data_IF_890717053022
#
_entry.id   IF_890717053022
#
_cell.length_a   1.000
_cell.length_b   1.000
_cell.length_c   1.000
_cell.angle_alpha   90.00
_cell.angle_beta   90.00
_cell.angle_gamma   90.00
#
_symmetry.space_group_name_H-M   'P 1'
#
loop_
_entity.id
_entity.type
_entity.pdbx_description
1 polymer ?
#
# COMPACT_ATOMS: atom_id res chain seq x y z
N UNK A 1 7.68 20.06 12.04
CA UNK A 1 8.62 18.44 11.52
C UNK A 1 8.32 18.61 10.24
N UNK A 2 9.45 18.32 9.90
CA UNK A 2 8.78 17.98 8.03
C UNK A 2 8.17 16.91 7.82
N UNK A 3 7.41 16.68 5.96
CA UNK A 3 7.14 15.48 6.17
C UNK A 3 7.75 14.53 5.80
N UNK A 4 9.10 14.53 5.94
CA UNK A 4 9.71 13.00 5.55
C UNK A 4 9.96 12.45 7.09
N UNK A 5 10.51 13.36 8.04
CA UNK A 5 10.60 13.16 9.08
C UNK A 5 8.99 12.27 9.68
N UNK A 6 7.75 13.30 9.17
CA UNK A 6 6.68 13.16 9.85
C UNK A 6 6.47 10.93 9.44
N UNK A 7 6.73 10.91 8.11
CA UNK A 7 6.82 9.32 7.29
C UNK A 7 7.67 8.66 8.31
N UNK A 8 8.76 9.06 8.38
CA UNK A 8 9.83 8.14 9.36
C UNK A 8 9.34 7.87 10.89
N UNK A 9 9.29 8.80 11.28
CA UNK A 9 9.19 8.99 13.13
C UNK A 9 8.05 8.45 13.56
N UNK A 10 6.63 9.01 12.37
CA UNK A 10 5.40 8.71 12.97
C UNK A 10 4.88 7.33 11.99
N UNK A 11 4.56 6.96 10.66
CA UNK A 11 3.86 6.20 9.73
C UNK A 11 4.63 5.32 9.99
N UNK A 12 5.57 5.34 10.09
CA UNK A 12 7.03 3.93 10.13
C UNK A 12 6.83 3.43 11.24
N UNK A 13 7.38 4.61 12.00
CA UNK A 13 7.89 3.91 12.94
C UNK A 13 7.12 3.63 14.08
N UNK A 14 5.61 4.06 14.17
CA UNK A 14 4.38 4.49 15.34
C UNK A 14 3.13 3.38 14.91
N UNK A 15 3.18 3.73 13.41
CA UNK A 15 1.70 2.98 13.62
C UNK A 15 2.07 1.79 12.16
N UNK A 16 3.03 1.17 11.65
CA UNK A 16 3.86 0.14 11.10
C UNK A 16 3.99 -0.94 12.37
N UNK A 17 3.33 -2.27 12.41
CA UNK A 17 3.42 -3.12 12.85
C UNK A 17 4.81 -4.05 12.35
N UNK A 18 5.58 -5.53 13.62
CA UNK A 18 6.77 -5.61 12.76
C UNK A 18 6.80 -6.41 12.02
N UNK A 19 5.23 -6.96 10.97
CA UNK A 19 5.06 -7.87 10.12
C UNK A 19 4.92 -6.70 8.74
N UNK A 20 5.07 -5.51 9.01
CA UNK A 20 4.72 -4.66 7.64
C UNK A 20 3.02 -3.90 7.63
N UNK A 21 2.31 -4.67 8.13
CA UNK A 21 0.76 -4.21 8.38
C UNK A 21 0.42 -2.48 9.44
N UNK A 22 -0.49 -2.60 9.37
CA UNK A 22 -0.74 -1.00 10.39
C UNK A 22 -2.06 -1.73 11.30
N UNK A 23 -1.25 -1.79 12.53
CA UNK A 23 -2.21 -2.51 13.55
C UNK A 23 -3.79 -1.88 13.94
N UNK A 24 -3.67 -0.67 13.14
CA UNK A 24 -4.70 0.41 13.78
C UNK A 24 -5.99 0.11 12.46
N UNK A 25 -4.91 0.11 11.25
CA UNK A 25 -6.34 -0.16 10.16
C UNK A 25 -6.97 -1.85 9.64
N UNK A 26 -6.17 -3.00 10.46
CA UNK A 26 -6.68 -3.88 10.65
C UNK A 26 -7.51 -4.40 11.73
N UNK A 27 -7.84 -3.34 12.42
CA UNK A 27 -8.78 -3.29 13.62
C UNK A 27 -10.31 -2.90 13.29
N UNK A 28 -10.10 -2.27 11.73
CA UNK A 28 -11.26 -1.42 11.53
C UNK A 28 -12.51 -2.06 11.15
N UNK A 29 -13.67 -2.05 10.59
CA UNK A 29 -14.40 -2.61 10.58
C UNK A 29 -14.38 -3.10 8.72
N UNK A 30 -13.94 -1.78 8.30
CA UNK A 30 -13.38 -2.81 6.50
C UNK A 30 -11.45 -2.84 6.17
N UNK A 31 -11.19 -3.90 7.09
CA UNK A 31 -9.17 -3.84 7.41
C UNK A 31 -8.60 -4.37 5.90
N UNK A 32 -9.34 -4.77 5.36
CA UNK A 32 -8.98 -5.27 4.00
C UNK A 32 -8.78 -3.91 2.64
N UNK A 33 -10.40 -3.11 2.76
CA UNK A 33 -10.16 -1.92 1.85
C UNK A 33 -9.47 -0.77 3.10
N UNK A 34 -9.13 -0.50 4.46
CA UNK A 34 -7.95 0.30 4.60
C UNK A 34 -6.46 -0.10 5.06
N UNK A 35 -6.39 -1.48 5.15
CA UNK A 35 -4.99 -1.73 4.76
C UNK A 35 -4.27 -1.11 2.89
N UNK A 36 -5.56 -1.75 2.01
CA UNK A 36 -5.20 -0.95 0.55
C UNK A 36 -4.88 0.28 0.63
N UNK A 37 -6.00 0.92 1.12
CA UNK A 37 -6.06 2.78 1.29
C UNK A 37 -4.66 3.03 2.29
N UNK A 38 -4.48 2.47 3.34
CA UNK A 38 -3.20 2.90 3.82
C UNK A 38 -1.64 3.24 3.11
N UNK A 39 -1.65 1.45 2.59
CA UNK A 39 -0.64 1.21 1.61
C UNK A 39 -0.48 1.95 0.53
N UNK A 40 -1.45 2.35 -0.48
CA UNK A 40 -1.22 3.16 -1.60
C UNK A 40 -1.01 4.91 -1.25
N UNK A 41 -1.52 5.23 0.09
CA UNK A 41 -1.24 6.70 0.31
C UNK A 41 0.25 6.63 1.05
N UNK A 42 1.11 5.44 1.87
CA UNK A 42 2.21 5.43 1.88
C UNK A 42 2.95 5.20 0.79
N UNK A 43 3.10 4.64 -0.28
CA UNK A 43 4.02 4.42 -1.29
C UNK A 43 3.59 5.46 -2.12
N UNK A 44 2.64 6.61 -2.27
CA UNK A 44 2.48 7.96 -3.20
C UNK A 44 3.25 8.68 -2.19
N UNK A 45 3.48 8.80 -0.88
CA UNK A 45 4.24 9.64 0.14
C UNK A 45 6.07 9.41 -0.03
N UNK A 46 5.57 8.25 0.32
CA UNK A 46 7.61 7.33 -0.41
C UNK A 46 7.76 8.29 -1.60
N UNK A 47 6.85 7.80 -2.51
CA UNK A 47 7.40 8.47 -3.88
C UNK A 47 7.92 9.83 -4.09
N UNK A 48 6.90 10.74 -3.23
CA UNK A 48 6.75 12.25 -3.57
C UNK A 48 8.01 12.50 -2.71
N UNK A 49 7.79 12.33 -1.84
CA UNK A 49 8.89 12.53 -0.77
C UNK A 49 10.40 12.18 -0.79
N UNK A 50 10.79 11.36 -1.65
CA UNK A 50 12.24 10.46 -1.74
C UNK A 50 13.07 11.28 -2.71
N UNK A 51 13.96 11.27 -2.43
CA UNK A 51 15.05 12.44 -2.97
C UNK A 51 16.13 11.05 -3.33
N UNK A 52 17.20 12.15 -4.39
CA UNK A 52 18.65 11.19 -4.62
C UNK A 52 19.14 11.31 -3.13
N UNK A 53 19.73 11.83 -1.72
CA UNK A 53 20.04 12.22 -1.11
C UNK A 53 19.71 12.04 0.18
N UNK A 54 17.97 11.82 0.13
CA UNK A 54 17.07 10.99 0.76
C UNK A 54 15.82 9.89 0.30
N UNK A 55 16.59 8.34 0.11
CA UNK A 55 16.18 7.17 -0.80
C UNK A 55 14.53 7.04 0.36
N UNK A 56 13.50 7.33 0.56
CA UNK A 56 12.78 6.59 1.86
C UNK A 56 12.21 5.24 0.89
N UNK A 57 12.35 5.06 -0.25
CA UNK A 57 12.24 3.62 -0.93
C UNK A 57 12.94 2.78 -0.05
N UNK A 58 14.44 2.99 -0.11
CA UNK A 58 15.77 2.08 0.58
C UNK A 58 15.64 2.19 2.06
N UNK A 59 14.80 3.44 3.01
CA UNK A 59 14.77 3.52 4.59
C UNK A 59 14.33 2.61 5.05
N UNK A 60 15.05 2.24 6.12
CA UNK A 60 14.67 0.80 6.80
C UNK A 60 14.79 1.45 8.34
N UNK A 61 14.07 1.06 9.48
CA UNK A 61 14.36 0.90 10.99
C UNK A 61 15.41 -0.71 11.17
N UNK A 62 15.72 -0.28 12.64
CA UNK A 62 16.72 -1.17 12.95
C UNK A 62 15.98 -2.66 13.10
N UNK A 63 14.52 -3.05 13.11
CA UNK A 63 13.56 -4.18 13.10
C UNK A 63 13.32 -4.59 11.35
N UNK A 64 13.30 -3.64 10.76
CA UNK A 64 13.37 -4.13 9.14
C UNK A 64 11.94 -3.46 8.77
N UNK A 65 10.80 -2.55 9.51
CA UNK A 65 9.73 -1.90 9.24
C UNK A 65 10.48 -1.02 8.17
N UNK A 66 9.39 -0.82 7.00
CA UNK A 66 9.66 0.17 5.83
C UNK A 66 8.37 -0.33 4.65
N UNK A 67 9.09 0.61 3.61
CA UNK A 67 8.06 0.57 2.85
C UNK A 67 7.87 -0.52 1.72
N UNK A 68 8.91 -1.10 1.74
CA UNK A 68 9.18 -2.82 0.88
C UNK A 68 8.45 -3.76 2.05
N UNK A 69 8.68 -3.97 3.36
CA UNK A 69 7.62 -4.55 4.28
C UNK A 69 6.28 -4.14 4.16
N UNK A 70 5.82 -3.46 3.86
CA UNK A 70 4.62 -2.37 3.70
C UNK A 70 3.83 -3.27 2.86
N UNK A 71 4.62 -3.29 1.88
CA UNK A 71 4.39 -3.83 0.53
C UNK A 71 4.06 -5.41 0.41
N UNK A 72 5.52 -5.81 0.97
CA UNK A 72 5.28 -7.56 1.10
C UNK A 72 4.50 -7.59 2.02
N UNK A 73 4.00 -7.08 2.64
CA UNK A 73 2.78 -7.60 3.79
C UNK A 73 1.21 -7.93 2.96
N UNK A 74 1.41 -6.78 2.21
CA UNK A 74 -0.11 -6.60 1.78
C UNK A 74 -0.22 -7.80 0.58
N UNK A 75 0.93 -7.50 -0.74
CA UNK A 75 0.83 -8.86 -1.78
C UNK A 75 0.64 -9.76 -1.91
N UNK A 76 0.33 -10.79 -1.05
CA UNK A 76 -0.30 -11.93 -0.89
C UNK A 76 -1.57 -11.77 -0.95
N UNK A 77 -2.17 -10.68 -0.39
CA UNK A 77 -3.68 -10.90 0.01
C UNK A 77 -4.55 -10.29 -1.24
N UNK A 78 -3.35 -9.12 -1.88
CA UNK A 78 -3.86 -8.54 -3.56
C UNK A 78 -4.12 -9.89 -4.32
N UNK A 79 -3.23 -10.37 -4.04
CA UNK A 79 -2.77 -11.37 -5.46
C UNK A 79 -3.98 -12.55 -5.27
N UNK A 80 -4.09 -12.73 -3.82
CA UNK A 80 -4.96 -13.62 -3.69
C UNK A 80 -5.81 -13.74 -2.54
N UNK A 81 -7.00 -13.02 -2.64
CA UNK A 81 -7.77 -12.24 -1.60
C UNK A 81 -8.40 -13.26 -1.00
N UNK A 82 -8.57 -14.60 -1.26
CA UNK A 82 -8.99 -15.80 0.18
C UNK A 82 -7.98 -16.17 0.78
N UNK A 83 -7.04 -15.61 0.68
CA UNK A 83 -6.03 -15.91 1.67
C UNK A 83 -6.10 -14.80 2.59
N UNK A 84 -6.83 -13.96 2.76
CA UNK A 84 -7.00 -12.81 3.87
C UNK A 84 -7.56 -13.72 5.15
N UNK A 85 -7.02 -13.02 6.35
CA UNK A 85 -7.99 -14.19 7.58
C UNK A 85 -8.42 -13.40 8.36
N UNK A 86 -8.74 -12.24 8.39
CA UNK A 86 -9.42 -10.90 9.36
C UNK A 86 -10.81 -11.10 8.56
N UNK A 87 -11.56 -10.75 9.00
CA UNK A 87 -12.93 -10.75 8.96
C UNK A 87 -13.51 -9.83 7.34
N UNK A 88 -14.18 -10.36 6.31
CA UNK A 88 -14.54 -9.14 5.45
C UNK A 88 -14.91 -8.20 5.90
N UNK A 89 -14.51 -6.92 4.68
CA UNK A 89 -15.35 -5.83 5.09
C UNK A 89 -16.52 -5.45 4.81
N UNK A 90 -16.96 -4.95 6.23
CA UNK A 90 -18.54 -4.10 5.94
C UNK A 90 -19.17 -3.48 5.07
N UNK A 91 -18.21 -3.50 4.07
CA UNK A 91 -18.99 -2.47 2.55
C UNK A 91 -17.96 -2.70 1.57
N UNK A 92 -18.16 -2.84 0.24
CA UNK A 92 -17.11 -3.20 -0.84
C UNK A 92 -16.71 -3.78 -0.89
N UNK A 93 -16.30 -5.05 0.10
CA UNK A 93 -16.08 -6.09 0.04
C UNK A 93 -15.49 -6.70 -1.33
N UNK A 94 -16.52 -7.02 -2.23
CA UNK A 94 -16.39 -7.75 -3.88
C UNK A 94 -15.76 -6.72 -4.63
N UNK A 95 -15.74 -5.43 -4.39
CA UNK A 95 -14.93 -4.64 -5.42
C UNK A 95 -13.32 -4.71 -4.86
N UNK A 96 -12.68 -5.03 -4.30
CA UNK A 96 -11.46 -5.46 -3.90
C UNK A 96 -10.95 -6.25 -4.13
N UNK A 97 -9.62 -6.62 -4.77
CA UNK A 97 -8.60 -5.37 -4.98
C UNK A 97 -8.93 -4.89 -6.55
N UNK A 98 -8.59 -3.49 -6.66
CA UNK A 98 -8.25 -3.11 -8.15
C UNK A 98 -7.01 -3.09 -8.43
N UNK A 99 -6.96 -1.91 -9.58
CA UNK A 99 -5.38 -1.78 -10.04
C UNK A 99 -4.79 -0.89 -9.32
N UNK A 100 -4.17 -1.18 -7.80
CA UNK A 100 -3.39 -0.58 -7.04
C UNK A 100 -2.64 0.46 -7.29
N UNK A 101 -2.44 1.74 -7.64
CA UNK A 101 -1.11 2.66 -7.67
C UNK A 101 0.43 1.88 -6.86
N UNK A 102 0.36 1.36 -5.61
CA UNK A 102 1.47 0.76 -4.90
C UNK A 102 2.05 -0.36 -4.99
N UNK A 103 1.35 -1.37 -6.33
CA UNK A 103 2.21 -2.03 -6.81
C UNK A 103 2.90 -1.69 -8.53
N UNK A 104 2.51 -0.51 -8.74
CA UNK A 104 2.95 -0.28 -9.83
C UNK A 104 4.53 0.32 -9.54
N UNK A 105 3.96 1.10 -9.01
CA UNK A 105 5.48 2.43 -8.15
C UNK A 105 6.38 1.60 -7.32
N UNK A 106 5.75 0.56 -6.87
CA UNK A 106 6.64 -0.76 -5.78
C UNK A 106 7.07 -1.50 -6.38
N UNK A 107 6.24 -2.18 -7.50
CA UNK A 107 7.26 -2.82 -8.90
C UNK A 107 8.39 -1.95 -9.51
N UNK A 108 8.49 -1.01 -9.71
CA UNK A 108 9.31 -0.22 -10.60
C UNK A 108 10.41 0.01 -9.88
N UNK A 109 10.41 0.72 -8.82
CA UNK A 109 11.16 0.82 -7.79
C UNK A 109 12.03 -0.19 -7.33
N UNK A 110 11.47 -1.21 -7.01
CA UNK A 110 12.24 -2.59 -6.46
C UNK A 110 12.46 -3.48 -7.06
N UNK A 111 12.29 -3.20 -8.61
CA UNK A 111 12.48 -4.56 -9.55
C UNK A 111 11.63 -5.56 -9.44
N UNK A 112 10.64 -5.01 -8.74
CA UNK A 112 9.96 -6.62 -8.35
C UNK A 112 8.60 -6.50 -9.49
N UNK A 113 8.90 -7.51 -10.44
CA UNK A 113 8.55 -8.19 -11.70
C UNK A 113 6.39 -8.69 -11.39
N UNK A 114 6.73 -9.28 -10.02
CA UNK A 114 5.80 -9.97 -9.58
C UNK A 114 4.16 -8.84 -9.40
N UNK A 115 4.69 -8.01 -8.67
CA UNK A 115 4.27 -6.57 -8.76
C UNK A 115 3.15 -6.04 -9.47
N UNK A 116 4.38 -5.86 -10.78
CA UNK A 116 3.62 -5.38 -12.27
C UNK A 116 3.13 -6.12 -12.69
N UNK A 117 3.23 -7.39 -12.65
CA UNK A 117 2.30 -8.72 -13.33
C UNK A 117 0.96 -8.89 -12.44
N UNK A 118 1.06 -8.42 -11.57
CA UNK A 118 -0.59 -8.35 -10.53
C UNK A 118 -0.94 -6.94 -11.05
N UNK A 119 -0.66 -5.87 -11.31
CA UNK A 119 -0.98 -4.81 -11.40
C UNK A 119 -1.61 -4.81 -12.74
N UNK A 120 -1.24 -5.39 -13.52
CA UNK A 120 -1.53 -5.72 -15.00
C UNK A 120 -2.95 -6.30 -14.75
N UNK A 121 -3.03 -7.42 -14.28
CA UNK A 121 -3.97 -8.35 -14.22
C UNK A 121 -5.58 -7.87 -13.16
N UNK A 122 -4.71 -6.86 -12.77
CA UNK A 122 -6.19 -6.52 -11.42
C UNK A 122 -7.05 -5.10 -12.53
N UNK A 123 -8.27 -5.08 -12.11
CA UNK A 123 -9.31 -3.93 -12.58
C UNK A 123 -9.14 -2.62 -12.94
N UNK A 124 -8.66 -2.31 -13.93
CA UNK A 124 -8.48 -0.59 -13.94
C UNK A 124 -9.36 0.32 -13.46
N UNK A 125 -10.08 0.30 -13.79
CA UNK A 125 -11.74 1.12 -13.46
C UNK A 125 -12.36 0.02 -12.88
N UNK A 126 -12.61 -0.22 -11.62
CA UNK A 126 -13.55 -0.39 -10.32
C UNK A 126 -14.88 0.81 -10.56
N UNK A 127 -15.77 0.05 -10.80
CA UNK A 127 -17.29 0.39 -10.93
C UNK A 127 -18.11 0.61 -9.77
N UNK A 128 -16.95 -0.14 -8.24
CA UNK A 128 -17.65 0.42 -7.00
C UNK A 128 -17.61 1.63 -6.52
N UNK A 129 -18.44 2.84 -6.39
CA UNK A 129 -18.32 3.96 -6.04
C UNK A 129 -17.12 4.18 -4.82
N UNK A 130 -17.56 3.10 -3.48
CA UNK A 130 -16.74 3.03 -2.35
C UNK A 130 -15.19 2.80 -2.60
N UNK A 131 -14.76 2.04 -4.01
CA UNK A 131 -12.87 1.63 -4.37
C UNK A 131 -12.99 2.63 -4.74
N UNK A 132 -13.69 3.23 -6.13
CA UNK A 132 -13.23 4.85 -6.93
C UNK A 132 -12.45 5.66 -5.65
N UNK A 133 -13.68 6.15 -5.01
CA UNK A 133 -13.25 7.05 -3.84
C UNK A 133 -11.90 7.14 -3.51
N UNK A 134 -11.47 5.60 -2.73
CA UNK A 134 -10.28 5.53 -2.61
C UNK A 134 -8.86 5.13 -2.82
N UNK A 135 -9.24 5.19 -4.26
CA UNK A 135 -8.15 4.93 -4.92
C UNK A 135 -7.63 6.91 -5.60
N UNK A 136 -6.61 7.60 -5.08
CA UNK A 136 -6.48 8.69 -4.69
C UNK A 136 -5.57 9.16 -6.73
N UNK A 137 -4.78 7.96 -6.69
CA UNK A 137 -3.85 8.19 -8.26
C UNK A 137 -4.99 7.60 -9.11
N UNK A 138 -5.65 8.32 -10.18
CA UNK A 138 -6.18 7.18 -11.06
C UNK A 138 -5.33 6.58 -12.25
N UNK A 139 -4.19 7.77 -12.34
CA UNK A 139 -3.20 7.62 -13.65
C UNK A 139 -1.94 7.32 -13.34
N UNK A 140 -1.60 6.26 -12.30
CA UNK A 140 -0.17 6.07 -12.04
C UNK A 140 0.76 5.72 -12.87
N UNK A 141 0.46 5.61 -14.35
CA UNK A 141 1.10 5.35 -15.45
C UNK A 141 2.20 6.67 -15.58
N UNK A 142 1.31 7.62 -15.20
CA UNK A 142 2.41 9.31 -14.96
C UNK A 142 3.21 9.59 -14.47
N UNK A 143 3.37 8.95 -13.40
CA UNK A 143 4.18 8.62 -12.77
C UNK A 143 5.78 8.00 -12.70
#
# INVERSE_FOLDING_TARGET
MSEERQYKEVFVAKQMGLDGGFPLELARTKPYGYSIFQLDNMVLLCQVLSTKEDNLWLYTLPDGRGIRKAVAFLYPFLADKSKWTLKPDIQAWEGWPARQPSLLLAGRQFGEATYLELWKKLPADPTDPEVQRNIGVTQPVLW
#
